data_IF_247592355730
#
_entry.id   IF_247592355730
#
_cell.length_a   1.000
_cell.length_b   1.000
_cell.length_c   1.000
_cell.angle_alpha   90.00
_cell.angle_beta   90.00
_cell.angle_gamma   90.00
#
_symmetry.space_group_name_H-M   'P 1'
#
loop_
_entity.id
_entity.type
_entity.pdbx_description
1 polymer ?
#
# COMPACT_ATOMS: atom_id res chain seq x y z
N UNK A 1 23.82 -11.87 -16.27
CA UNK A 1 22.17 -12.14 -16.12
C UNK A 1 21.92 -10.71 -14.96
N UNK A 2 21.71 -9.74 -15.40
CA UNK A 2 21.59 -8.95 -14.49
C UNK A 2 20.36 -8.90 -13.36
N UNK A 3 20.93 -8.67 -12.07
CA UNK A 3 20.21 -8.78 -10.80
C UNK A 3 18.86 -8.14 -11.03
N UNK A 4 17.74 -8.92 -10.82
CA UNK A 4 16.51 -7.63 -10.48
C UNK A 4 16.71 -6.99 -9.51
N UNK A 5 17.55 -7.67 -8.26
CA UNK A 5 17.57 -6.60 -7.27
C UNK A 5 18.01 -5.12 -6.97
N UNK A 6 18.69 -4.74 -8.06
CA UNK A 6 19.16 -3.68 -8.57
C UNK A 6 18.09 -2.54 -8.06
N UNK A 7 17.18 -2.47 -8.93
CA UNK A 7 15.69 -1.29 -8.84
C UNK A 7 15.05 -1.15 -7.37
N UNK A 8 14.85 -2.21 -6.70
CA UNK A 8 14.20 -2.03 -5.35
C UNK A 8 14.95 -1.40 -4.59
N UNK A 9 16.14 -1.32 -4.76
CA UNK A 9 17.13 -0.66 -3.60
C UNK A 9 17.15 0.89 -3.95
N UNK A 10 17.20 1.24 -5.31
CA UNK A 10 16.93 2.50 -5.89
C UNK A 10 15.37 3.54 -4.88
N UNK A 11 16.07 4.69 -4.98
CA UNK A 11 14.81 5.76 -4.59
C UNK A 11 14.13 5.56 -5.64
N UNK A 12 13.07 6.15 -5.52
CA UNK A 12 11.76 7.08 -6.63
C UNK A 12 12.42 7.89 -7.06
N UNK A 13 12.83 8.82 -6.70
CA UNK A 13 13.73 9.72 -7.70
C UNK A 13 15.09 8.92 -8.63
N UNK A 14 16.02 7.97 -7.90
CA UNK A 14 17.07 7.63 -8.60
C UNK A 14 16.32 6.68 -9.72
N UNK A 15 15.11 5.90 -9.79
CA UNK A 15 14.73 5.68 -10.61
C UNK A 15 14.12 6.63 -11.81
N UNK A 16 13.40 7.90 -11.60
CA UNK A 16 13.34 8.76 -12.15
C UNK A 16 14.20 9.28 -13.23
N UNK A 17 15.73 9.63 -12.24
CA UNK A 17 17.05 10.08 -13.46
C UNK A 17 17.13 8.95 -13.96
N UNK A 18 16.79 7.83 -14.06
CA UNK A 18 17.15 6.75 -14.62
C UNK A 18 16.56 6.81 -16.21
N UNK A 19 15.32 7.10 -15.85
CA UNK A 19 14.19 7.41 -17.30
C UNK A 19 14.23 8.68 -18.02
N UNK A 20 15.61 9.44 -17.39
CA UNK A 20 16.32 10.51 -18.39
C UNK A 20 17.24 9.70 -18.69
N UNK A 21 17.89 8.79 -18.42
CA UNK A 21 19.00 8.61 -19.29
C UNK A 21 18.85 7.86 -20.98
N UNK A 22 19.28 8.56 -21.73
CA UNK A 22 18.90 8.01 -23.08
C UNK A 22 20.34 6.96 -23.59
N UNK A 23 21.20 6.75 -22.52
CA UNK A 23 22.02 6.15 -22.90
C UNK A 23 21.75 4.06 -22.31
N UNK A 24 20.08 3.56 -21.94
CA UNK A 24 19.62 2.93 -21.34
C UNK A 24 19.72 2.07 -22.49
N UNK A 25 19.60 0.85 -22.06
CA UNK A 25 18.70 -0.20 -23.16
C UNK A 25 17.56 0.14 -22.96
N UNK A 26 16.26 -0.27 -24.27
CA UNK A 26 14.99 -0.24 -24.35
C UNK A 26 14.36 -1.22 -23.61
N UNK A 27 15.22 -2.64 -23.23
CA UNK A 27 14.79 -3.56 -22.05
C UNK A 27 15.13 -2.91 -20.32
N UNK A 28 16.07 -2.13 -20.10
CA UNK A 28 16.42 -1.21 -19.04
C UNK A 28 15.38 -0.39 -18.88
N UNK A 29 14.87 0.26 -19.48
CA UNK A 29 13.80 1.43 -19.46
C UNK A 29 12.58 0.88 -19.00
N UNK A 30 12.27 -0.47 -20.01
CA UNK A 30 10.93 -1.12 -19.36
C UNK A 30 10.65 -1.57 -18.06
N UNK A 31 11.84 -1.97 -17.76
CA UNK A 31 12.44 -2.44 -16.21
C UNK A 31 11.63 -0.96 -15.10
N UNK A 32 12.35 -0.06 -15.65
CA UNK A 32 12.41 1.34 -15.11
C UNK A 32 11.09 1.58 -14.41
N UNK A 33 10.47 1.56 -15.64
CA UNK A 33 8.87 1.76 -15.99
C UNK A 33 7.83 1.32 -14.78
N UNK A 34 8.06 -0.26 -15.08
CA UNK A 34 6.85 -1.11 -14.91
C UNK A 34 7.49 -1.13 -13.06
N UNK A 35 8.60 -0.42 -12.64
CA UNK A 35 8.89 -0.67 -11.16
C UNK A 35 8.18 0.27 -10.92
N UNK A 36 8.19 1.57 -11.42
CA UNK A 36 7.47 2.86 -10.96
C UNK A 36 5.91 2.96 -11.02
N UNK A 37 5.75 1.84 -11.74
CA UNK A 37 4.19 2.05 -11.98
C UNK A 37 3.86 0.97 -11.02
N UNK A 38 4.37 -0.16 -10.50
CA UNK A 38 4.11 -0.86 -9.17
C UNK A 38 4.00 -0.18 -8.20
N UNK A 39 5.07 0.95 -8.01
CA UNK A 39 5.25 1.44 -6.79
C UNK A 39 3.86 2.51 -6.67
N UNK A 40 3.83 3.61 -7.84
CA UNK A 40 2.58 3.84 -7.54
C UNK A 40 0.92 3.40 -7.36
N UNK A 41 1.23 1.99 -8.13
CA UNK A 41 -0.08 1.72 -7.60
C UNK A 41 -0.21 1.17 -5.78
N UNK A 42 0.75 0.56 -5.70
CA UNK A 42 1.12 0.26 -4.03
C UNK A 42 0.94 1.48 -3.52
N UNK A 43 1.06 2.88 -3.51
CA UNK A 43 0.83 3.75 -2.82
C UNK A 43 -0.38 4.18 -3.05
N UNK A 44 -0.83 4.26 -4.44
CA UNK A 44 -2.24 4.22 -3.94
C UNK A 44 -3.29 3.71 -3.06
N UNK A 45 -2.87 2.30 -3.19
CA UNK A 45 -3.56 1.32 -2.07
C UNK A 45 -3.31 1.62 -0.83
N UNK A 46 -1.88 1.97 -0.72
CA UNK A 46 -1.56 2.34 0.82
C UNK A 46 -2.31 3.63 1.31
N UNK A 47 -2.58 5.09 0.32
CA UNK A 47 -3.54 5.65 0.17
C UNK A 47 -5.20 5.20 1.18
N UNK A 48 -5.72 4.76 -0.13
CA UNK A 48 -6.86 4.35 0.41
C UNK A 48 -7.01 3.44 1.68
N UNK A 49 -5.95 3.00 1.84
CA UNK A 49 -5.94 2.14 3.16
C UNK A 49 -5.88 3.00 4.95
N UNK A 50 -4.60 4.54 4.49
CA UNK A 50 -4.51 5.31 5.25
C UNK A 50 -5.89 5.81 5.93
N UNK A 51 -6.73 5.83 4.85
CA UNK A 51 -7.89 7.17 4.84
C UNK A 51 -8.87 6.18 5.42
N UNK A 52 -9.06 4.74 5.78
CA UNK A 52 -9.49 4.32 6.20
C UNK A 52 -9.50 3.94 7.53
N UNK A 53 -8.01 3.91 7.89
CA UNK A 53 -7.57 3.71 8.92
C UNK A 53 -7.74 5.39 10.06
N UNK A 54 -8.03 6.33 9.20
CA UNK A 54 -8.12 8.04 9.86
C UNK A 54 -9.81 7.80 9.77
N UNK A 55 -10.75 7.25 9.09
CA UNK A 55 -12.18 7.55 8.68
C UNK A 55 -13.32 6.92 9.88
N UNK A 56 -12.22 5.30 9.45
CA UNK A 56 -13.43 4.67 10.25
C UNK A 56 -13.76 4.75 11.90
N UNK A 57 -12.68 5.18 12.88
CA UNK A 57 -12.61 5.23 14.34
C UNK A 57 -14.33 6.53 14.36
N UNK A 58 -13.79 7.08 13.76
CA UNK A 58 -14.93 8.71 13.65
C UNK A 58 -16.45 7.71 12.57
N UNK A 59 -16.62 7.68 11.80
CA UNK A 59 -17.25 7.04 11.63
C UNK A 59 -18.13 5.94 12.91
N UNK A 60 -17.70 4.86 13.36
CA UNK A 60 -17.52 4.49 14.38
C UNK A 60 -18.48 4.96 15.41
N UNK A 61 -17.53 6.32 15.99
CA UNK A 61 -18.27 7.04 16.95
C UNK A 61 -19.17 7.96 16.98
N UNK A 62 -19.86 7.95 15.36
CA UNK A 62 -20.97 8.54 14.79
C UNK A 62 -21.90 7.80 14.95
N UNK A 63 -22.59 6.35 15.01
CA UNK A 63 -23.65 5.42 14.73
C UNK A 63 -23.74 4.78 16.24
N UNK A 64 -24.59 5.47 16.09
CA UNK A 64 -25.40 4.59 17.43
C UNK A 64 -25.99 3.32 17.64
N UNK A 65 -25.84 2.40 16.27
CA UNK A 65 -25.68 1.15 16.33
C UNK A 65 -24.47 0.00 16.36
N UNK A 66 -24.31 -0.26 17.86
CA UNK A 66 -23.72 -1.68 18.03
C UNK A 66 -22.83 -2.39 16.80
N UNK A 67 -24.16 -3.03 15.64
CA UNK A 67 -23.57 -3.46 14.57
C UNK A 67 -22.93 -2.94 13.92
N UNK A 68 -22.75 -1.33 13.10
CA UNK A 68 -21.95 -0.58 12.76
C UNK A 68 -20.36 -0.28 13.71
N UNK A 69 -20.76 -0.38 14.46
CA UNK A 69 -19.10 -0.37 15.02
C UNK A 69 -18.36 -1.40 15.20
N UNK A 70 -19.35 -2.76 15.23
CA UNK A 70 -18.79 -3.85 15.20
C UNK A 70 -18.14 -4.25 13.91
N UNK A 71 -18.76 -3.59 13.14
CA UNK A 71 -18.28 -3.84 10.95
C UNK A 71 -17.35 -2.79 10.73
N UNK A 72 -17.36 -1.61 11.17
CA UNK A 72 -16.74 -0.53 11.28
C UNK A 72 -15.08 -0.79 11.85
N UNK A 73 -15.33 -1.72 13.10
CA UNK A 73 -14.02 -1.85 13.22
C UNK A 73 -13.08 -3.31 12.84
N UNK A 74 -13.75 -3.88 12.81
CA UNK A 74 -13.41 -5.48 11.56
C UNK A 74 -12.89 -4.32 10.37
N UNK A 75 -13.75 -3.38 9.63
CA UNK A 75 -12.45 -3.17 8.18
C UNK A 75 -11.29 -2.34 8.41
N UNK A 76 -11.09 -1.84 10.04
CA UNK A 76 -10.04 -1.29 10.25
C UNK A 76 -9.30 -2.12 10.71
N UNK A 77 -9.52 -3.37 11.57
CA UNK A 77 -8.65 -4.15 11.85
C UNK A 77 -7.87 -4.98 10.47
N UNK A 78 -9.00 -5.45 9.78
CA UNK A 78 -8.54 -5.94 8.33
C UNK A 78 -7.51 -4.52 7.77
N UNK A 79 -7.66 -3.51 7.39
CA UNK A 79 -6.69 -3.08 6.67
C UNK A 79 -5.55 -2.70 7.42
N UNK A 80 -5.44 -2.93 8.94
CA UNK A 80 -4.19 -2.72 9.31
C UNK A 80 -3.84 -3.92 9.20
N UNK A 81 -4.21 -5.25 9.23
CA UNK A 81 -3.57 -6.52 9.02
C UNK A 81 -2.90 -6.57 7.31
N UNK A 82 -3.39 -6.71 6.67
CA UNK A 82 -3.23 -6.29 4.78
C UNK A 82 -2.07 -5.16 4.70
N UNK A 83 -2.07 -3.92 5.67
CA UNK A 83 -0.74 -3.20 5.43
C UNK A 83 0.17 -3.45 6.08
N UNK A 84 0.38 -4.11 7.42
CA UNK A 84 1.16 -5.34 7.90
C UNK A 84 1.82 -5.99 6.98
N UNK A 85 1.33 -7.05 6.35
CA UNK A 85 2.00 -8.03 5.46
C UNK A 85 2.56 -7.31 4.09
N UNK A 86 1.63 -6.79 3.70
CA UNK A 86 2.61 -5.62 2.54
C UNK A 86 3.88 -5.24 2.53
N UNK A 87 4.00 -4.75 3.97
CA UNK A 87 5.41 -4.16 4.36
C UNK A 87 6.32 -5.01 4.83
N UNK A 88 5.59 -6.64 5.22
CA UNK A 88 6.76 -7.10 5.38
C UNK A 88 6.84 -7.97 4.12
N UNK A 89 6.18 -8.24 3.39
CA UNK A 89 6.36 -9.05 2.25
C UNK A 89 7.51 -8.16 1.53
N UNK A 90 7.06 -6.56 1.49
CA UNK A 90 8.62 -5.72 0.35
C UNK A 90 9.90 -5.92 0.69
N UNK A 91 9.71 -5.60 2.71
CA UNK A 91 10.98 -5.88 3.63
C UNK A 91 11.71 -7.25 3.36
N UNK A 92 10.77 -8.26 3.06
CA UNK A 92 11.23 -9.52 2.33
C UNK A 92 11.47 -9.96 1.26
N UNK A 93 11.24 -8.96 0.62
CA UNK A 93 11.52 -9.15 -1.22
C UNK A 93 12.68 -8.04 -1.46
N UNK A 94 13.66 -7.39 -0.41
CA UNK A 94 14.79 -6.77 -0.58
C UNK A 94 14.66 -5.02 -0.95
N UNK A 95 12.98 -4.70 -0.35
CA UNK A 95 13.33 -2.99 -0.63
C UNK A 95 13.92 -2.60 0.79
N UNK A 96 14.50 -1.37 0.86
CA UNK A 96 14.68 -0.10 1.77
C UNK A 96 13.75 -0.19 2.95
N UNK A 97 13.82 0.09 4.00
CA UNK A 97 13.31 0.97 4.98
C UNK A 97 12.32 1.98 4.75
N UNK A 98 13.38 2.69 4.34
CA UNK A 98 13.24 4.14 3.31
C UNK A 98 12.42 3.65 2.22
N UNK A 99 12.25 3.15 1.06
CA UNK A 99 11.64 2.81 -0.07
C UNK A 99 10.08 2.52 0.93
N UNK A 100 10.11 1.70 1.21
CA UNK A 100 8.61 0.63 2.26
C UNK A 100 7.84 2.11 2.77
N UNK A 101 8.64 2.64 3.76
CA UNK A 101 8.25 4.19 4.30
C UNK A 101 7.30 4.74 3.93
N UNK A 102 8.07 5.34 2.87
CA UNK A 102 7.59 6.21 1.80
C UNK A 102 6.10 5.77 0.83
N UNK A 103 6.61 4.46 0.01
CA UNK A 103 5.56 3.49 -0.37
C UNK A 103 3.95 3.55 0.62
N UNK A 104 4.35 3.08 1.77
CA UNK A 104 3.67 2.92 2.43
C UNK A 104 2.75 4.17 3.54
N UNK A 105 3.59 5.39 2.74
CA UNK A 105 3.10 6.55 3.99
C UNK A 105 3.08 6.07 6.01
N UNK A 106 4.23 5.58 6.21
CA UNK A 106 4.27 5.64 7.30
C UNK A 106 6.00 6.09 7.54
N UNK A 107 5.82 6.10 8.90
CA UNK A 107 7.44 6.55 9.30
C UNK A 107 8.12 5.37 9.38
N UNK A 108 9.71 5.29 8.70
CA UNK A 108 10.71 4.56 8.67
C UNK A 108 10.52 3.27 10.09
N UNK A 109 10.23 4.40 11.12
CA UNK A 109 10.38 3.31 12.65
C UNK A 109 9.29 2.29 12.91
N UNK A 110 7.94 3.18 12.23
CA UNK A 110 7.04 2.18 12.18
C UNK A 110 6.99 0.65 11.11
N UNK A 111 7.66 0.95 9.84
CA UNK A 111 7.81 -0.30 8.68
C UNK A 111 8.88 -1.06 9.38
N UNK A 112 9.62 -0.71 10.64
CA UNK A 112 11.00 -1.47 10.89
C UNK A 112 9.96 -2.55 12.23
N UNK A 113 8.88 -1.57 12.89
CA UNK A 113 8.16 -2.10 14.30
C UNK A 113 7.20 -3.11 13.87
N UNK A 114 6.56 -3.10 12.05
CA UNK A 114 5.65 -3.84 11.23
C UNK A 114 6.48 -5.55 11.03
N UNK A 115 7.98 -4.89 10.74
CA UNK A 115 8.59 -5.78 10.48
C UNK A 115 9.00 -7.15 11.16
N UNK A 116 9.03 -6.34 12.65
CA UNK A 116 9.56 -7.38 13.82
C UNK A 116 8.42 -8.15 14.29
N UNK A 117 7.10 -8.00 14.06
CA UNK A 117 6.16 -8.61 14.46
C UNK A 117 5.81 -10.08 14.00
N UNK A 118 5.54 -10.79 14.52
CA UNK A 118 5.28 -12.11 14.30
C UNK A 118 3.67 -11.89 14.12
N UNK A 119 3.36 -12.31 12.83
CA UNK A 119 1.68 -11.92 11.94
C UNK A 119 1.88 -13.08 11.73
N UNK A 120 0.45 -13.92 12.73
CA UNK A 120 0.15 -15.61 13.09
C UNK A 120 -0.76 -15.88 12.20
N UNK A 121 -1.29 -15.34 11.49
CA UNK A 121 -2.54 -15.25 10.23
C UNK A 121 -2.31 -14.89 8.83
N UNK A 122 -1.96 -15.48 7.73
CA UNK A 122 -2.68 -15.10 6.51
C UNK A 122 -3.92 -13.91 6.81
N UNK A 123 -3.78 -12.71 5.94
CA UNK A 123 -4.93 -12.03 6.24
C UNK A 123 -5.96 -12.44 5.35
N UNK A 124 -7.43 -12.61 5.73
CA UNK A 124 -8.44 -13.46 4.73
C UNK A 124 -8.53 -12.78 3.80
N UNK A 125 -9.19 -13.33 2.95
CA UNK A 125 -9.55 -12.94 1.78
C UNK A 125 -9.88 -11.84 1.33
N UNK A 126 -9.17 -10.89 0.44
CA UNK A 126 -9.86 -9.35 0.63
C UNK A 126 -11.31 -9.79 0.14
N UNK A 127 -12.39 -9.56 1.08
CA UNK A 127 -13.82 -9.59 0.63
C UNK A 127 -14.20 -8.27 -0.83
N UNK A 128 -14.07 -9.12 -1.44
CA UNK A 128 -14.58 -8.11 -2.62
C UNK A 128 -15.53 -6.80 -2.87
N UNK A 129 -15.82 -6.57 -1.62
CA UNK A 129 -16.65 -5.38 -1.34
C UNK A 129 -15.85 -4.98 -0.67
N UNK A 130 -14.74 -4.37 -1.56
CA UNK A 130 -14.22 -2.93 -0.73
C UNK A 130 -15.53 -1.83 -1.96
N UNK A 131 -15.49 -0.42 -0.56
CA UNK A 131 -16.66 0.23 -1.31
C UNK A 131 -16.54 1.50 -2.43
N UNK A 132 -15.47 0.45 -3.57
CA UNK A 132 -16.27 1.15 -4.43
C UNK A 132 -17.76 1.38 -5.08
N UNK A 133 -18.44 1.47 -4.60
CA UNK A 133 -19.86 1.74 -5.28
C UNK A 133 -20.51 3.48 -4.87
N UNK A 134 -19.71 4.49 -4.68
CA UNK A 134 -20.08 5.24 -5.16
C UNK A 134 -20.50 5.17 -6.69
N UNK A 135 -21.87 4.16 -6.78
CA UNK A 135 -22.68 4.63 -8.18
C UNK A 135 -23.15 6.41 -7.93
N UNK A 136 -22.58 7.21 -8.85
CA UNK A 136 -23.21 8.19 -9.61
C UNK A 136 -24.29 7.72 -10.48
N UNK A 137 -25.12 7.38 -9.58
CA UNK A 137 -27.13 7.74 -9.85
C UNK A 137 -26.97 9.05 -9.55
N UNK A 138 -26.84 9.94 -10.57
CA UNK A 138 -27.32 11.13 -11.19
C UNK A 138 -28.56 11.13 -11.55
N UNK A 139 -29.70 10.75 -10.08
CA UNK A 139 -31.31 10.62 -10.82
C UNK A 139 -31.37 12.58 -10.66
N UNK A 140 -31.17 12.68 -12.09
CA UNK A 140 -31.79 14.13 -12.40
C UNK A 140 -33.51 13.92 -13.13
N UNK A 141 -34.22 14.98 -12.86
CA UNK A 141 -35.46 15.28 -12.66
C UNK A 141 -36.31 14.96 -13.58
#
# INVERSE_FOLDING_TARGET
MGNPSQLADLTTEALTALLGDESLSSARHREVVDELSRRAAARHKAEKMADLVATVPALAALGDSAEFVCEAQSWLDQAKRVRAHAVQAALGEGYSVRTVADIAQIAPSTALRIHSQHLTAEPPPQATLWPDSCSDEVTSP
#
